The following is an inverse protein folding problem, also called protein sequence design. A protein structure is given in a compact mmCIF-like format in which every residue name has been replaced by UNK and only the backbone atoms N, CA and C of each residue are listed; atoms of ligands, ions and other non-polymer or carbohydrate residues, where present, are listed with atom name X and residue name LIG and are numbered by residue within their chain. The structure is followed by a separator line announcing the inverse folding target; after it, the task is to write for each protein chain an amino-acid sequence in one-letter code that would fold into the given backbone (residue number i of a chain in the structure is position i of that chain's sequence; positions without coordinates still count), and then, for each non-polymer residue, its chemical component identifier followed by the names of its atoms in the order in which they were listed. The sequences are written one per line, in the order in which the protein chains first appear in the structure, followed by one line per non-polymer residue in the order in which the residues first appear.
data_IF_134031176542
#
_entry.id   IF_134031176542
#
_cell.length_a   1.000
_cell.length_b   1.000
_cell.length_c   1.000
_cell.angle_alpha   90.00
_cell.angle_beta   90.00
_cell.angle_gamma   90.00
#
_symmetry.space_group_name_H-M   'P 1'
#
loop_
_entity.id
_entity.type
_entity.pdbx_description
1 polymer ?
#
# COMPACT_ATOMS: atom_id res chain seq x y z
N UNK A 1 -24.82 -34.29 -4.62
CA UNK A 1 -25.09 -33.03 -5.52
C UNK A 1 -24.59 -31.69 -5.05
N UNK A 2 -23.05 -31.97 -4.42
CA UNK A 2 -22.56 -30.55 -3.36
C UNK A 2 -21.01 -30.93 -3.86
N UNK A 3 -20.79 -31.26 -5.24
CA UNK A 3 -18.82 -31.53 -5.32
C UNK A 3 -18.82 -30.87 -6.38
N UNK A 4 -19.21 -29.49 -6.70
CA UNK A 4 -19.01 -28.29 -7.84
C UNK A 4 -18.85 -27.19 -7.28
N UNK A 5 -17.81 -26.04 -6.58
CA UNK A 5 -17.59 -25.18 -6.48
C UNK A 5 -16.47 -24.77 -5.50
N UNK A 6 -15.47 -25.78 -5.54
CA UNK A 6 -14.53 -25.02 -4.74
C UNK A 6 -12.98 -24.59 -5.81
N UNK A 7 -13.56 -25.06 -7.15
CA UNK A 7 -12.33 -25.23 -7.57
C UNK A 7 -11.82 -23.27 -8.54
N UNK A 8 -12.39 -22.69 -8.49
CA UNK A 8 -12.25 -21.08 -8.59
C UNK A 8 -12.02 -20.40 -7.88
N UNK A 9 -12.80 -20.41 -6.67
CA UNK A 9 -12.43 -19.52 -5.38
C UNK A 9 -11.19 -19.40 -4.28
N UNK A 10 -10.24 -20.63 -4.55
CA UNK A 10 -9.10 -21.01 -4.24
C UNK A 10 -8.00 -20.74 -5.03
N UNK A 11 -8.27 -20.41 -6.89
CA UNK A 11 -7.14 -19.95 -7.08
C UNK A 11 -7.22 -17.97 -7.05
N UNK A 12 -8.15 -17.81 -7.19
CA UNK A 12 -8.41 -16.11 -6.78
C UNK A 12 -8.46 -15.89 -5.22
N UNK A 13 -8.48 -16.58 -4.17
CA UNK A 13 -7.87 -16.22 -2.90
C UNK A 13 -6.68 -16.87 -2.87
N UNK A 14 -5.98 -17.64 -3.29
CA UNK A 14 -4.34 -17.55 -3.64
C UNK A 14 -3.77 -16.35 -4.33
N UNK A 15 -4.82 -15.57 -5.51
CA UNK A 15 -4.06 -14.99 -6.42
C UNK A 15 -4.08 -13.39 -5.30
N UNK A 16 -5.42 -13.16 -4.24
CA UNK A 16 -5.28 -11.75 -3.73
C UNK A 16 -4.52 -12.21 -2.63
N UNK A 17 -4.02 -13.32 -1.80
CA UNK A 17 -3.22 -13.37 -0.81
C UNK A 17 -1.81 -13.88 -1.37
N UNK A 18 -0.95 -14.02 -2.79
CA UNK A 18 0.00 -13.26 -3.13
C UNK A 18 -0.03 -11.77 -3.56
N UNK A 19 -1.25 -11.07 -3.89
CA UNK A 19 -0.60 -9.75 -4.13
C UNK A 19 -1.23 -9.21 -2.42
N UNK A 20 -1.74 -9.74 -1.19
CA UNK A 20 -1.47 -8.85 -0.42
C UNK A 20 0.18 -8.98 0.46
N UNK A 21 1.02 -10.68 0.20
CA UNK A 21 2.11 -10.82 0.10
C UNK A 21 3.09 -9.99 -0.24
N UNK A 22 2.81 -9.86 -1.82
CA UNK A 22 4.14 -8.43 -2.66
C UNK A 22 3.83 -7.30 -2.74
N UNK A 23 2.66 -7.07 -1.73
CA UNK A 23 2.68 -5.67 -1.36
C UNK A 23 3.16 -5.45 0.51
N UNK A 24 3.91 -6.90 0.88
CA UNK A 24 4.28 -6.78 2.68
C UNK A 24 3.28 -6.71 3.71
N UNK A 25 1.87 -6.94 3.11
CA UNK A 25 0.68 -6.77 4.22
C UNK A 25 0.34 -8.89 4.69
N UNK A 26 1.75 -8.92 5.40
CA UNK A 26 1.23 -10.57 6.38
C UNK A 26 1.27 -9.87 7.55
N UNK A 27 0.13 -10.86 8.18
CA UNK A 27 -0.74 -10.47 9.54
C UNK A 27 0.33 -10.75 10.98
N UNK A 28 1.72 -11.25 10.13
CA UNK A 28 2.95 -11.44 10.83
C UNK A 28 3.92 -10.38 11.03
N UNK A 29 3.91 -9.27 10.33
CA UNK A 29 4.69 -8.65 10.34
C UNK A 29 4.27 -7.75 11.59
N UNK A 30 5.37 -7.48 12.57
CA UNK A 30 5.05 -6.53 13.10
C UNK A 30 5.48 -5.27 13.39
N UNK A 31 6.43 -4.95 12.20
CA UNK A 31 6.65 -3.61 11.97
C UNK A 31 5.69 -2.90 11.13
N UNK A 32 5.19 -3.61 10.26
CA UNK A 32 3.82 -3.19 9.44
C UNK A 32 2.64 -2.53 10.14
N UNK A 33 2.21 -3.42 11.20
CA UNK A 33 1.36 -3.00 12.02
C UNK A 33 1.33 -1.81 13.09
N UNK A 34 3.00 -1.97 14.07
CA UNK A 34 3.09 -0.62 14.76
C UNK A 34 3.07 0.22 13.36
N UNK A 35 3.88 0.62 12.46
CA UNK A 35 3.54 1.66 11.48
C UNK A 35 2.36 1.98 11.31
N UNK A 36 1.36 1.14 11.04
CA UNK A 36 -0.09 1.81 10.96
C UNK A 36 -0.75 2.27 12.71
N UNK A 37 -0.68 2.37 13.39
CA UNK A 37 -0.75 2.28 14.63
C UNK A 37 -0.20 3.93 14.96
N UNK A 38 1.18 3.97 14.58
CA UNK A 38 1.63 5.46 15.00
C UNK A 38 1.21 6.02 13.92
N UNK A 39 0.98 5.42 12.16
CA UNK A 39 0.17 6.97 11.09
C UNK A 39 -1.38 7.15 11.87
N UNK A 40 -2.16 6.00 12.14
CA UNK A 40 -3.14 6.41 12.86
C UNK A 40 -3.53 7.44 13.37
N UNK A 41 -2.36 7.53 14.69
CA UNK A 41 -2.03 8.34 15.61
C UNK A 41 -1.65 9.98 15.05
N UNK A 42 -0.71 9.89 14.31
CA UNK A 42 -0.64 10.79 13.54
C UNK A 42 -1.38 11.75 12.65
N UNK A 43 -2.56 11.02 11.87
CA UNK A 43 -3.48 11.55 11.36
C UNK A 43 -4.62 12.20 12.22
N UNK A 44 -4.80 11.63 13.20
CA UNK A 44 -5.79 11.87 14.43
C UNK A 44 -5.25 13.21 14.83
N UNK A 45 -3.68 13.39 15.41
CA UNK A 45 -3.31 14.72 15.97
C UNK A 45 -3.47 15.53 14.99
N UNK A 46 -2.81 15.60 13.77
CA UNK A 46 -2.92 16.44 12.43
C UNK A 46 -4.29 17.39 12.45
N UNK A 47 -5.56 16.37 12.60
CA UNK A 47 -6.55 16.17 12.70
C UNK A 47 -7.08 17.38 13.98
N UNK A 48 -7.32 17.12 15.30
CA UNK A 48 -6.83 18.46 16.09
C UNK A 48 -5.68 19.03 15.95
N UNK A 49 -4.97 19.60 15.72
CA UNK A 49 -4.09 20.38 15.45
C UNK A 49 -4.52 21.69 14.35
N UNK A 50 -5.06 21.09 13.23
CA UNK A 50 -5.59 21.66 11.91
C UNK A 50 -7.07 22.17 12.66
N UNK A 51 -7.59 21.68 13.57
CA UNK A 51 -9.20 22.24 13.85
C UNK A 51 -8.79 23.53 15.20
N UNK A 52 -7.74 22.85 16.25
CA UNK A 52 -7.56 23.66 17.77
C UNK A 52 -6.22 24.79 17.44
N UNK A 53 -5.50 24.51 16.70
CA UNK A 53 -3.89 25.40 16.83
C UNK A 53 -3.57 25.85 15.36
N UNK A 54 -3.86 25.99 14.38
CA UNK A 54 -3.51 26.09 12.91
C UNK A 54 -4.88 25.85 12.06
N UNK A 55 -6.25 26.56 12.58
CA UNK A 55 -7.34 26.75 11.81
C UNK A 55 -6.96 27.65 10.54
N UNK A 56 -7.45 26.82 9.34
CA UNK A 56 -6.95 27.16 8.25
C UNK A 56 -8.29 28.60 7.87
N UNK A 57 -7.61 29.81 7.78
CA UNK A 57 -8.43 30.73 6.97
C UNK A 57 -9.46 30.04 5.84
N UNK A 58 -10.52 30.46 5.57
CA UNK A 58 -11.99 30.34 4.56
C UNK A 58 -11.30 30.51 3.00
N UNK A 59 -9.52 31.39 3.33
CA UNK A 59 -9.54 31.45 1.49
C UNK A 59 -8.48 30.68 1.26
N UNK A 60 -7.91 30.03 1.87
CA UNK A 60 -7.04 28.47 1.86
C UNK A 60 -8.08 27.16 1.25
N UNK A 61 -9.17 27.39 1.66
CA UNK A 61 -10.06 26.48 1.23
C UNK A 61 -10.75 26.37 -0.23
N UNK A 62 -10.59 27.56 -0.67
CA UNK A 62 -11.11 28.31 -1.93
C UNK A 62 -10.10 27.83 -2.78
N UNK A 63 -8.92 28.08 -2.57
CA UNK A 63 -7.54 27.93 -3.43
C UNK A 63 -7.78 26.78 -4.44
N UNK A 64 -8.90 26.41 -5.05
CA UNK A 64 -9.16 25.30 -5.96
C UNK A 64 -7.82 24.93 -7.49
N UNK A 65 -7.04 26.06 -7.50
CA UNK A 65 -5.86 25.80 -8.65
C UNK A 65 -4.79 25.29 -7.99
N UNK A 66 -4.66 25.61 -6.39
CA UNK A 66 -3.61 24.95 -5.66
C UNK A 66 -3.90 23.58 -5.24
N UNK A 67 -5.06 23.36 -4.76
CA UNK A 67 -5.59 22.11 -4.21
C UNK A 67 -5.37 21.16 -5.12
N UNK A 68 -5.93 21.28 -6.75
CA UNK A 68 -5.92 20.59 -7.74
C UNK A 68 -4.48 20.40 -8.20
N UNK A 69 -3.62 21.24 -8.14
CA UNK A 69 -1.99 20.97 -9.00
C UNK A 69 -1.37 20.14 -7.65
N UNK A 70 -1.25 20.42 -6.42
CA UNK A 70 -1.31 19.39 -5.38
C UNK A 70 -0.93 17.92 -5.10
N UNK A 71 -2.80 17.85 -5.84
CA UNK A 71 -3.65 16.62 -5.83
C UNK A 71 -3.40 15.91 -7.10
N UNK A 72 -3.23 16.33 -8.38
CA UNK A 72 -2.66 15.72 -9.38
C UNK A 72 -1.36 15.65 -9.62
N UNK A 73 -0.55 16.60 -9.18
CA UNK A 73 0.78 16.41 -9.53
C UNK A 73 1.51 15.64 -8.61
N UNK A 74 0.84 15.87 -7.22
CA UNK A 74 1.48 15.68 -5.80
C UNK A 74 1.03 14.10 -5.42
N UNK A 75 -0.25 14.42 -5.18
CA UNK A 75 -0.62 12.48 -4.83
C UNK A 75 -0.87 11.97 -5.80
N UNK A 76 -1.02 12.26 -6.73
CA UNK A 76 -1.60 10.95 -7.91
C UNK A 76 -0.43 10.84 -8.82
N UNK A 77 0.08 11.91 -9.06
CA UNK A 77 1.58 11.64 -9.76
C UNK A 77 2.83 11.06 -8.84
N UNK A 78 3.37 11.28 -7.61
CA UNK A 78 4.25 10.95 -7.10
C UNK A 78 3.71 9.95 -6.37
N UNK A 79 2.57 9.40 -5.69
CA UNK A 79 1.92 7.93 -5.41
C UNK A 79 1.86 7.56 -6.40
N UNK A 80 1.80 7.49 -7.83
CA UNK A 80 1.80 6.44 -9.00
C UNK A 80 3.04 6.27 -8.96
N UNK A 81 4.34 7.14 -8.87
CA UNK A 81 5.71 6.86 -9.42
C UNK A 81 6.38 5.76 -8.00
N UNK A 82 5.90 6.36 -7.09
CA UNK A 82 6.55 5.87 -5.56
C UNK A 82 6.19 4.01 -5.58
N UNK A 83 4.65 3.72 -6.32
CA UNK A 83 4.37 2.78 -6.30
C UNK A 83 4.35 1.58 -7.79
N UNK A 84 4.96 2.72 -8.73
CA UNK A 84 5.94 2.33 -10.03
C UNK A 84 7.42 1.71 -9.20
N UNK A 85 7.85 2.57 -8.91
CA UNK A 85 9.28 2.10 -8.48
C UNK A 85 9.23 0.99 -7.56
N UNK A 86 8.07 0.71 -6.57
CA UNK A 86 7.90 -0.39 -5.48
C UNK A 86 7.77 -1.81 -6.33
N UNK A 87 7.05 -1.30 -7.14
CA UNK A 87 6.40 -2.68 -7.88
C UNK A 87 8.01 -3.60 -9.18
N UNK A 88 8.50 -2.34 -9.41
CA UNK A 88 9.79 -2.28 -10.36
C UNK A 88 10.95 -3.00 -9.49
N UNK A 89 11.45 -2.59 -8.10
CA UNK A 89 12.10 -2.94 -7.44
C UNK A 89 11.85 -4.50 -6.71
N UNK A 90 10.34 -4.53 -6.17
CA UNK A 90 10.47 -5.60 -5.00
C UNK A 90 9.09 -6.58 -6.14
N UNK A 91 8.18 -6.34 -6.50
CA UNK A 91 7.17 -7.54 -7.62
C UNK A 91 7.88 -8.01 -8.20
N UNK A 92 8.64 -7.45 -9.19
CA UNK A 92 8.75 -8.27 -10.71
C UNK A 92 10.06 -9.07 -10.56
N UNK A 93 10.83 -8.54 -9.21
CA UNK A 93 12.20 -9.96 -9.09
C UNK A 93 11.59 -10.79 -8.38
N UNK A 94 10.25 -10.32 -7.21
CA UNK A 94 9.34 -11.91 -6.73
C UNK A 94 9.26 -12.74 -7.33
N UNK A 95 8.23 -11.69 -8.32
CA UNK A 95 7.13 -12.07 -9.61
C UNK A 95 8.18 -13.76 -10.41
N UNK A 96 9.34 -13.45 -10.74
CA UNK A 96 10.42 -13.89 -11.67
C UNK A 96 10.83 -14.99 -10.69
N UNK A 97 11.17 -14.89 -9.73
CA UNK A 97 11.30 -16.07 -8.77
C UNK A 97 10.55 -17.01 -8.49
N UNK A 98 9.31 -16.37 -8.37
CA UNK A 98 7.72 -17.29 -7.83
C UNK A 98 7.15 -18.65 -8.98
N UNK A 99 7.58 -17.75 -10.72
CA UNK A 99 7.63 -18.42 -11.53
C UNK A 99 8.23 -19.40 -12.06
N UNK A 100 9.28 -19.09 -11.88
CA UNK A 100 10.83 -20.13 -12.12
C UNK A 100 10.34 -21.23 -11.59
N UNK A 101 9.85 -21.20 -10.03
CA UNK A 101 9.19 -22.35 -9.42
C UNK A 101 10.37 -22.24 -7.85
N UNK A 102 10.67 -21.36 -7.37
CA UNK A 102 11.73 -21.19 -6.55
C UNK A 102 11.02 -21.18 -5.47
N UNK A 103 11.19 -21.74 -4.07
CA UNK A 103 10.40 -22.06 -2.63
C UNK A 103 10.56 -20.86 -2.19
N UNK A 104 9.39 -20.35 -1.95
CA UNK A 104 9.16 -18.52 -1.42
C UNK A 104 10.22 -18.18 -0.32
N UNK A 105 10.81 -19.43 0.60
CA UNK A 105 11.63 -19.35 1.84
C UNK A 105 13.09 -19.21 1.11
N UNK A 106 13.55 -19.92 0.12
CA UNK A 106 14.72 -19.05 -0.92
C UNK A 106 14.63 -17.93 -1.53
N UNK A 107 14.04 -16.87 -1.22
CA UNK A 107 14.27 -15.75 -2.46
C UNK A 107 14.95 -14.98 -1.20
N UNK A 108 16.12 -14.42 -2.43
CA UNK A 108 16.55 -13.70 -1.23
C UNK A 108 15.79 -12.41 -0.76
N UNK A 109 15.88 -11.90 0.37
CA UNK A 109 15.65 -10.96 1.16
C UNK A 109 15.65 -9.38 -0.26
N UNK A 110 14.79 -8.52 -0.21
CA UNK A 110 15.40 -7.35 -1.04
C UNK A 110 15.81 -6.14 -0.69
N UNK A 111 16.95 -6.91 0.28
CA UNK A 111 17.41 -6.00 0.83
C UNK A 111 19.43 -6.48 1.15
N UNK A 112 19.52 -7.29 0.00
CA UNK A 112 20.60 -7.90 -0.10
C UNK A 112 21.45 -8.40 -1.15
#
# INVERSE_FOLDING_TARGET
LLSIRKGSNSKISDRIGIAFTLIGFESKNQCTDCGTLVFAALILFAGWFHYHKAAPKWAWFQDVESMLNHHLAGLLGLGSLSWAGHQVHVSLPINQFLNAGVDPKEIPLPTN
#
